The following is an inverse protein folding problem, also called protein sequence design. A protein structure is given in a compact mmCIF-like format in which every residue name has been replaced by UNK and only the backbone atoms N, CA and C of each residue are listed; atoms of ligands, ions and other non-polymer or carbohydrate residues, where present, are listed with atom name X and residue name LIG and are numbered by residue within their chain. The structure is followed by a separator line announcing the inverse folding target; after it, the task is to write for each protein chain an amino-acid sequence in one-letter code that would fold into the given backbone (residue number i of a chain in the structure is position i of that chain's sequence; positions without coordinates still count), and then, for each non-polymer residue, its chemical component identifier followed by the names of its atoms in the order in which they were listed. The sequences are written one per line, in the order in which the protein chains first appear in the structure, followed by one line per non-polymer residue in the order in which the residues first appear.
data_IF_825674093330
#
_entry.id   IF_825674093330
#
_cell.length_a   1.000
_cell.length_b   1.000
_cell.length_c   1.000
_cell.angle_alpha   90.00
_cell.angle_beta   90.00
_cell.angle_gamma   90.00
#
_symmetry.space_group_name_H-M   'P 1'
#
loop_
_entity.id
_entity.type
_entity.pdbx_description
1 polymer ?
#
# COMPACT_ATOMS: atom_id res chain seq x y z
N UNK A 1 27.21 12.76 34.39
CA UNK A 1 25.98 11.81 34.00
C UNK A 1 24.36 11.88 33.81
N UNK A 2 23.95 12.75 34.38
CA UNK A 2 22.46 13.15 33.90
C UNK A 2 22.09 13.28 32.47
N UNK A 3 23.27 14.80 31.96
CA UNK A 3 22.85 15.22 30.46
C UNK A 3 23.28 14.03 29.60
N UNK A 4 23.99 13.06 29.73
CA UNK A 4 23.86 11.74 28.57
C UNK A 4 22.81 11.14 28.45
N UNK A 5 22.39 10.44 30.23
CA UNK A 5 21.38 9.79 29.94
C UNK A 5 20.01 10.27 29.31
N UNK A 6 19.81 11.52 29.80
CA UNK A 6 18.82 12.02 28.80
C UNK A 6 18.83 11.88 27.31
N UNK A 7 19.85 12.72 26.90
CA UNK A 7 20.42 12.29 25.39
C UNK A 7 19.77 10.80 24.85
N UNK A 8 20.59 9.75 25.80
CA UNK A 8 19.94 8.70 25.14
C UNK A 8 18.80 8.12 25.44
N UNK A 9 18.00 8.51 25.81
CA UNK A 9 16.72 8.26 26.39
C UNK A 9 15.89 9.11 25.23
N UNK A 10 16.00 10.26 24.90
CA UNK A 10 15.39 10.74 23.37
C UNK A 10 16.11 10.04 22.53
N UNK A 11 17.16 9.45 21.94
CA UNK A 11 17.32 8.91 21.17
C UNK A 11 16.52 7.66 20.74
N UNK A 12 16.73 6.97 22.22
CA UNK A 12 15.99 5.64 22.28
C UNK A 12 14.20 5.79 21.90
N UNK A 13 13.46 7.37 22.59
CA UNK A 13 11.95 7.51 22.20
C UNK A 13 11.86 7.70 20.83
N UNK A 14 13.17 8.99 19.86
CA UNK A 14 12.90 9.05 18.83
C UNK A 14 12.66 7.42 17.42
N UNK A 15 13.89 6.15 17.79
CA UNK A 15 13.59 5.24 17.19
C UNK A 15 12.46 4.33 17.18
N UNK A 16 11.78 4.14 18.58
CA UNK A 16 10.54 4.20 18.92
C UNK A 16 9.97 4.61 17.89
N UNK A 17 9.44 5.83 17.77
CA UNK A 17 8.37 6.55 17.09
C UNK A 17 8.48 6.57 15.66
N UNK A 18 9.64 6.20 15.07
CA UNK A 18 10.13 6.11 13.81
C UNK A 18 9.56 4.86 13.37
N UNK A 19 9.94 3.39 14.29
CA UNK A 19 9.69 2.17 14.17
C UNK A 19 8.43 2.17 14.18
N UNK A 20 7.60 2.68 14.85
CA UNK A 20 5.71 2.57 14.96
C UNK A 20 5.52 3.12 13.60
N UNK A 21 6.13 4.48 13.78
CA UNK A 21 5.47 4.91 12.06
C UNK A 21 5.62 4.17 10.91
N UNK A 22 7.12 3.49 10.36
CA UNK A 22 7.24 2.55 9.14
C UNK A 22 6.22 1.73 9.73
N UNK A 23 6.04 0.67 10.55
CA UNK A 23 5.34 -0.92 10.62
C UNK A 23 3.75 0.08 10.14
N UNK A 24 3.19 0.98 10.83
CA UNK A 24 1.79 1.07 10.28
C UNK A 24 2.07 1.41 8.88
N UNK A 25 2.79 2.36 8.10
CA UNK A 25 2.64 2.55 7.15
C UNK A 25 2.81 2.02 6.23
N UNK A 26 3.67 0.52 6.05
CA UNK A 26 3.81 0.17 5.31
C UNK A 26 3.47 -1.17 5.71
N UNK A 27 2.34 -1.42 6.48
CA UNK A 27 1.26 -2.38 6.68
C UNK A 27 0.04 -2.06 6.00
N UNK A 28 -0.06 -0.66 5.96
CA UNK A 28 -1.16 -0.04 5.55
C UNK A 28 -1.13 -0.17 3.57
N UNK A 29 0.04 0.29 3.13
CA UNK A 29 0.56 -0.17 1.93
C UNK A 29 0.33 -1.68 1.47
N UNK A 30 0.82 -2.70 2.08
CA UNK A 30 0.70 -3.66 1.76
C UNK A 30 -1.05 -4.18 1.54
N UNK A 31 -1.53 -3.69 2.96
CA UNK A 31 -2.60 -4.58 2.89
C UNK A 31 -3.71 -3.70 2.00
N UNK A 32 -3.15 -2.41 1.68
CA UNK A 32 -4.18 -1.47 0.04
C UNK A 32 -4.17 -2.22 -1.15
N UNK A 33 -2.48 -3.05 -1.50
CA UNK A 33 -2.22 -3.24 -2.59
C UNK A 33 -2.91 -5.26 -2.67
N UNK A 34 -2.47 -6.03 -1.41
CA UNK A 34 -3.01 -6.82 -1.79
C UNK A 34 -4.77 -7.03 -1.43
N UNK A 35 -5.44 -6.21 -0.85
CA UNK A 35 -6.73 -6.33 -0.71
C UNK A 35 -7.42 -5.68 -2.76
N UNK A 36 -6.81 -4.29 -3.29
CA UNK A 36 -7.09 -4.28 -4.44
C UNK A 36 -6.40 -5.48 -5.40
N UNK A 37 -5.61 -6.06 -5.19
CA UNK A 37 -5.38 -7.36 -6.37
C UNK A 37 -6.28 -8.51 -5.98
N UNK A 38 -6.21 -8.96 -4.64
CA UNK A 38 -7.34 -9.57 -4.54
C UNK A 38 -8.66 -9.78 -4.55
N UNK A 39 -9.47 -8.53 -4.18
CA UNK A 39 -10.62 -8.43 -4.47
C UNK A 39 -10.91 -8.07 -6.30
N UNK A 40 -10.27 -7.41 -7.15
CA UNK A 40 -9.91 -7.70 -8.47
C UNK A 40 -10.39 -9.41 -8.83
N UNK A 41 -9.29 -9.92 -8.47
CA UNK A 41 -9.19 -11.70 -8.97
C UNK A 41 -10.96 -11.93 -8.43
N UNK A 42 -11.41 -11.57 -7.30
CA UNK A 42 -12.42 -12.37 -6.61
C UNK A 42 -13.68 -12.02 -7.15
N UNK A 43 -13.61 -10.85 -8.09
CA UNK A 43 -14.97 -10.28 -8.62
C UNK A 43 -14.84 -10.50 -10.47
N UNK A 44 -13.43 -10.99 -10.93
CA UNK A 44 -13.17 -11.54 -11.66
C UNK A 44 -13.75 -13.33 -11.81
N UNK A 45 -13.59 -13.92 -10.74
CA UNK A 45 -14.27 -14.95 -11.03
C UNK A 45 -15.30 -15.07 -10.87
N UNK A 46 -16.00 -14.13 -10.15
CA UNK A 46 -17.72 -14.38 -9.72
C UNK A 46 -18.09 -13.96 -11.08
N UNK A 47 -17.91 -12.99 -11.90
CA UNK A 47 -18.59 -12.37 -13.37
C UNK A 47 -18.19 -13.00 -14.59
N UNK A 48 -16.84 -14.02 -14.63
CA UNK A 48 -16.18 -14.19 -15.54
C UNK A 48 -15.92 -15.47 -15.77
N UNK A 49 -15.75 -16.33 -14.22
CA UNK A 49 -15.92 -17.90 -14.24
C UNK A 49 -14.59 -18.20 -14.36
N UNK A 50 -14.67 -19.15 -13.33
CA UNK A 50 -12.87 -19.62 -12.79
C UNK A 50 -12.10 -20.40 -13.76
N UNK A 51 -12.91 -20.67 -15.09
CA UNK A 51 -12.25 -21.31 -16.22
C UNK A 51 -11.65 -20.14 -16.88
N UNK A 52 -11.40 -18.95 -17.08
CA UNK A 52 -11.48 -17.82 -18.36
C UNK A 52 -10.32 -16.85 -17.55
N UNK A 53 -10.20 -17.03 -16.35
CA UNK A 53 -9.33 -15.98 -14.83
C UNK A 53 -8.07 -16.55 -15.26
N UNK A 54 -6.75 -16.21 -16.19
CA UNK A 54 -5.66 -16.35 -15.57
C UNK A 54 -4.87 -15.84 -15.25
N UNK A 55 -3.90 -15.82 -14.81
CA UNK A 55 -2.91 -15.09 -13.78
C UNK A 55 -2.53 -14.05 -14.41
N UNK A 56 -2.58 -13.95 -15.60
CA UNK A 56 -2.36 -12.11 -16.08
C UNK A 56 -3.22 -11.43 -16.21
N UNK A 57 -4.68 -11.36 -15.98
CA UNK A 57 -5.95 -10.84 -15.62
C UNK A 57 -5.26 -10.31 -13.92
N UNK A 58 -4.44 -10.17 -13.03
CA UNK A 58 -3.74 -9.72 -11.86
C UNK A 58 -3.13 -8.74 -12.17
N UNK A 59 -2.63 -8.21 -14.04
CA UNK A 59 -2.06 -6.75 -13.68
C UNK A 59 -0.99 -6.91 -13.10
N UNK A 60 -0.43 -7.85 -12.93
CA UNK A 60 1.01 -7.96 -11.93
C UNK A 60 2.17 -8.15 -13.36
N UNK A 61 2.43 -7.09 -13.64
CA UNK A 61 3.39 -7.44 -15.00
C UNK A 61 5.43 -7.14 -14.14
N UNK A 62 6.68 -7.74 -15.05
CA UNK A 62 7.38 -7.54 -14.81
C UNK A 62 8.16 -6.27 -14.06
N UNK A 63 7.48 -4.97 -15.04
CA UNK A 63 7.99 -3.95 -14.53
C UNK A 63 7.15 -3.06 -13.29
N UNK A 64 5.82 -3.68 -13.44
CA UNK A 64 5.34 -3.69 -12.06
C UNK A 64 5.70 -3.99 -10.66
N UNK A 65 6.17 -5.09 -10.59
CA UNK A 65 7.18 -5.77 -9.26
C UNK A 65 8.07 -4.61 -9.50
N UNK A 66 9.03 -4.27 -10.31
CA UNK A 66 10.44 -3.66 -10.33
C UNK A 66 9.81 -1.98 -9.67
N UNK A 67 8.82 -1.70 -9.97
CA UNK A 67 7.99 -0.14 -9.72
C UNK A 67 7.92 -0.44 -7.70
N UNK A 68 7.20 -1.59 -7.43
CA UNK A 68 7.14 -2.02 -6.68
C UNK A 68 7.95 -1.94 -5.49
N UNK A 69 9.27 -2.92 -5.66
CA UNK A 69 10.31 -2.85 -5.04
C UNK A 69 11.20 -1.79 -4.81
N UNK A 70 11.04 -0.98 -5.85
CA UNK A 70 11.41 0.65 -5.92
C UNK A 70 11.04 1.61 -5.04
N UNK A 71 9.88 1.53 -5.12
CA UNK A 71 8.75 2.69 -4.07
C UNK A 71 9.15 1.86 -2.55
N UNK A 72 9.25 0.95 -2.30
CA UNK A 72 9.54 -0.06 -1.41
C UNK A 72 11.37 0.92 -0.47
N UNK A 73 11.66 0.52 -1.47
CA UNK A 73 13.35 1.20 -1.11
C UNK A 73 13.68 2.26 -1.06
N UNK A 74 12.71 3.68 -1.81
CA UNK A 74 12.83 5.12 -1.83
C UNK A 74 11.92 5.02 -0.43
N UNK A 75 10.54 4.19 0.20
CA UNK A 75 10.48 4.91 1.23
C UNK A 75 11.38 4.35 2.45
N UNK A 76 12.59 3.41 2.51
CA UNK A 76 13.49 3.12 3.47
C UNK A 76 14.81 3.77 3.92
N UNK A 77 15.13 4.09 1.99
CA UNK A 77 16.02 5.33 2.15
C UNK A 77 15.69 6.62 2.55
N UNK A 78 14.25 7.06 2.20
CA UNK A 78 13.99 8.15 3.45
C UNK A 78 13.60 7.92 4.27
N UNK A 79 13.40 7.20 5.11
CA UNK A 79 13.05 7.24 6.82
C UNK A 79 14.72 6.78 7.19
N UNK A 80 15.35 6.34 6.41
CA UNK A 80 17.18 6.77 7.01
C UNK A 80 17.51 7.99 6.76
N UNK A 81 17.22 8.68 6.30
CA UNK A 81 18.09 9.82 5.77
C UNK A 81 17.08 10.69 6.06
N UNK A 82 15.93 10.97 6.15
CA UNK A 82 14.69 12.10 6.42
C UNK A 82 13.26 11.43 7.31
N UNK A 83 13.66 11.33 8.61
CA UNK A 83 12.28 10.62 9.48
C UNK A 83 11.47 11.69 9.55
N UNK A 84 12.19 12.53 9.90
CA UNK A 84 10.58 14.02 9.74
C UNK A 84 10.01 14.23 8.70
N UNK A 85 10.11 13.80 7.39
CA UNK A 85 8.84 13.33 6.84
C UNK A 85 8.15 12.83 6.65
N UNK A 86 8.47 11.69 7.43
CA UNK A 86 7.42 10.36 8.10
C UNK A 86 6.65 10.13 8.86
N UNK A 87 6.85 11.21 9.82
CA UNK A 87 6.14 12.16 10.63
C UNK A 87 4.82 13.00 10.41
N UNK A 88 5.16 12.76 9.89
CA UNK A 88 3.89 13.96 8.90
C UNK A 88 2.50 12.48 8.47
N UNK A 89 1.91 12.39 9.59
CA UNK A 89 0.73 11.52 9.65
C UNK A 89 -0.34 11.91 8.88
N UNK A 90 -0.77 12.60 8.69
CA UNK A 90 -2.06 13.24 7.78
C UNK A 90 -2.09 13.26 6.72
N UNK A 91 -0.46 13.10 5.68
CA UNK A 91 0.06 12.78 3.96
C UNK A 91 -0.39 11.34 4.04
N UNK A 92 -0.09 10.55 4.59
CA UNK A 92 -0.35 9.01 4.68
C UNK A 92 -1.75 8.48 5.23
N UNK A 93 -2.27 9.11 5.81
CA UNK A 93 -3.71 9.47 6.53
C UNK A 93 -4.69 9.64 5.03
N UNK A 94 -4.35 10.65 4.67
CA UNK A 94 -4.74 11.48 3.29
C UNK A 94 -4.65 10.58 1.83
N UNK A 95 -3.94 9.69 2.21
CA UNK A 95 -3.08 8.90 0.47
C UNK A 95 -3.90 7.89 0.91
N UNK A 96 -4.25 6.84 2.37
CA UNK A 96 -5.22 6.04 2.26
C UNK A 96 -6.27 5.88 2.22
N UNK A 97 -7.10 7.39 2.79
CA UNK A 97 -8.48 7.85 2.33
C UNK A 97 -8.81 7.81 0.39
N UNK A 98 -7.68 8.45 0.36
CA UNK A 98 -7.35 8.28 -1.58
C UNK A 98 -7.31 6.97 -1.73
N UNK A 99 -7.15 6.17 -1.95
CA UNK A 99 -7.01 4.72 -1.98
C UNK A 99 -8.28 3.77 -1.53
N UNK A 100 -8.83 4.11 -0.42
CA UNK A 100 -10.59 3.47 -0.16
C UNK A 100 -11.59 4.25 -0.62
N UNK A 101 -12.01 5.53 -1.35
CA UNK A 101 -12.38 6.27 -2.23
C UNK A 101 -12.75 5.34 -3.53
N UNK A 102 -11.18 5.45 -4.40
CA UNK A 102 -11.01 4.67 -5.32
C UNK A 102 -11.02 3.59 -5.23
N UNK A 103 -10.88 2.37 -4.44
CA UNK A 103 -11.20 1.06 -4.48
C UNK A 103 -12.76 1.01 -4.25
N UNK A 104 -13.85 2.13 -3.33
CA UNK A 104 -14.85 1.56 -3.92
C UNK A 104 -15.66 2.27 -5.36
N UNK A 105 -15.37 2.82 -5.45
CA UNK A 105 -15.87 3.31 -6.98
C UNK A 105 -15.17 2.81 -7.96
N UNK A 106 -14.49 2.09 -8.17
CA UNK A 106 -13.71 0.91 -9.05
C UNK A 106 -14.65 -0.53 -8.75
N UNK A 107 -14.41 -1.20 -7.52
CA UNK A 107 -15.61 -2.19 -7.08
C UNK A 107 -17.03 -1.84 -8.03
N UNK A 108 -17.57 -0.43 -7.09
CA UNK A 108 -18.65 -0.24 -7.94
C UNK A 108 -18.78 -0.20 -9.41
N UNK A 109 -17.93 0.18 -10.33
CA UNK A 109 -17.81 0.02 -11.43
C UNK A 109 -18.17 -1.35 -12.34
N UNK A 110 -16.95 -2.30 -11.70
CA UNK A 110 -17.27 -3.72 -12.33
C UNK A 110 -18.25 -4.16 -11.63
N UNK A 111 -19.04 -3.91 -10.70
CA UNK A 111 -20.33 -4.61 -10.32
C UNK A 111 -21.18 -4.16 -11.17
N UNK A 112 -21.45 -2.95 -11.78
CA UNK A 112 -22.12 -2.10 -12.19
C UNK A 112 -22.65 -2.83 -13.78
N UNK A 113 -21.04 -2.42 -14.11
CA UNK A 113 -20.53 -3.37 -15.67
C UNK A 113 -21.23 -5.00 -15.64
N UNK A 114 -20.72 -5.92 -14.64
CA UNK A 114 -21.51 -7.20 -14.29
C UNK A 114 -20.14 -8.06 -15.73
N UNK A 115 -21.36 -9.00 -16.65
CA UNK A 115 -20.65 -9.91 -17.21
C UNK A 115 -20.30 -8.39 -18.72
N UNK A 116 -20.58 -7.18 -19.06
CA UNK A 116 -19.56 -6.18 -19.54
C UNK A 116 -18.99 -5.74 -19.41
N UNK A 117 -18.65 -6.54 -17.87
CA UNK A 117 -16.49 -5.84 -17.73
C UNK A 117 -15.61 -6.57 -18.42
N UNK A 118 -15.03 -5.98 -19.46
CA UNK A 118 -13.77 -7.08 -20.08
C UNK A 118 -12.79 -6.47 -19.36
N UNK A 119 -11.70 -7.55 -19.20
CA UNK A 119 -10.53 -7.41 -18.65
C UNK A 119 -9.49 -7.29 -19.95
N UNK A 120 -10.00 -6.44 -20.79
CA UNK A 120 -9.25 -5.72 -22.08
C UNK A 120 -8.28 -4.99 -21.38
N UNK A 121 -7.28 -4.84 -21.84
CA UNK A 121 -6.01 -3.96 -21.83
C UNK A 121 -4.83 -4.02 -23.03
#
# INVERSE_FOLDING_TARGET
MKPFLYTLNQFGKMTELVSHTASRQLSQMFFAVLFFHGSEYLLAIIFHGKSNVTLKSLLISQQYILAMILSILEYLLELYFFPELKEHRWISNFGLLMVVVGEVIRKLAIITAGRAFTHLI
#
